data_IF_974392065443
#
_entry.id   IF_974392065443
#
_cell.length_a   1.000
_cell.length_b   1.000
_cell.length_c   1.000
_cell.angle_alpha   90.00
_cell.angle_beta   90.00
_cell.angle_gamma   90.00
#
_symmetry.space_group_name_H-M   'P 1'
#
loop_
_entity.id
_entity.type
_entity.pdbx_description
1 polymer ?
#
# COMPACT_ATOMS: atom_id res chain seq x y z
N UNK A 1 3.66 -5.57 -23.45
CA UNK A 1 3.76 -5.92 -22.07
C UNK A 1 3.00 -6.66 -21.87
N UNK A 2 3.88 -7.50 -20.30
CA UNK A 2 3.17 -8.81 -19.77
C UNK A 2 2.27 -8.42 -18.61
N UNK A 3 1.01 -8.66 -18.19
CA UNK A 3 0.72 -8.45 -16.50
C UNK A 3 1.08 -9.86 -15.58
N UNK A 4 1.17 -9.30 -14.64
CA UNK A 4 1.95 -10.53 -13.13
C UNK A 4 0.95 -10.39 -12.45
N UNK A 5 0.75 -11.49 -12.19
CA UNK A 5 -0.01 -12.00 -10.54
C UNK A 5 0.91 -11.71 -9.77
N UNK A 6 0.80 -11.37 -8.48
CA UNK A 6 1.42 -11.25 -7.74
C UNK A 6 0.98 -11.78 -6.56
N UNK A 7 2.32 -13.13 -6.19
CA UNK A 7 1.93 -14.28 -5.26
C UNK A 7 2.50 -13.72 -3.71
N UNK A 8 2.14 -13.99 -2.17
CA UNK A 8 2.14 -14.09 -0.94
C UNK A 8 3.21 -14.73 -1.03
N UNK A 9 4.52 -15.05 -1.24
CA UNK A 9 5.59 -16.40 -0.69
C UNK A 9 5.14 -16.80 1.12
N UNK A 10 5.27 -18.33 1.81
CA UNK A 10 5.23 -17.78 2.90
C UNK A 10 6.98 -17.97 4.02
N UNK A 11 7.59 -17.37 3.20
CA UNK A 11 9.42 -16.91 3.57
C UNK A 11 9.13 -15.22 3.86
N UNK A 12 9.68 -14.68 4.80
CA UNK A 12 10.13 -13.46 4.84
C UNK A 12 11.24 -13.65 4.13
N UNK A 13 11.40 -12.00 3.64
CA UNK A 13 13.00 -11.50 2.98
C UNK A 13 13.91 -11.48 3.80
N UNK A 14 15.15 -11.83 3.30
CA UNK A 14 16.48 -11.20 4.10
C UNK A 14 17.04 -10.43 3.45
N UNK A 15 18.46 -10.18 4.21
CA UNK A 15 19.73 -9.16 2.87
C UNK A 15 20.16 -9.67 1.92
N UNK A 16 19.83 -10.87 1.66
CA UNK A 16 20.29 -11.39 0.52
C UNK A 16 19.04 -11.07 -0.64
N UNK A 17 18.11 -11.93 -0.25
CA UNK A 17 17.02 -12.24 -0.91
C UNK A 17 15.97 -11.16 -0.53
N UNK A 18 15.71 -10.68 -1.17
CA UNK A 18 14.38 -9.68 -1.27
C UNK A 18 13.58 -10.18 -2.11
N UNK A 19 13.32 -11.07 -2.85
CA UNK A 19 12.46 -11.75 -3.97
C UNK A 19 12.62 -10.79 -5.42
N UNK A 20 10.83 -10.37 -5.39
CA UNK A 20 10.68 -9.07 -6.30
C UNK A 20 9.48 -8.32 -5.62
N UNK A 21 9.56 -8.64 -4.05
CA UNK A 21 9.10 -7.47 -3.10
C UNK A 21 8.61 -8.22 -1.76
N UNK A 22 8.01 -7.45 -0.69
CA UNK A 22 7.40 -8.08 0.23
C UNK A 22 6.15 -7.49 1.12
N UNK A 23 5.47 -8.30 1.76
CA UNK A 23 3.91 -7.30 2.30
C UNK A 23 4.45 -6.97 3.96
N UNK A 24 4.39 -5.88 4.63
CA UNK A 24 4.17 -5.87 5.68
C UNK A 24 5.70 -5.19 5.82
N UNK A 25 6.01 -5.17 7.35
CA UNK A 25 6.96 -4.90 7.91
C UNK A 25 8.10 -3.42 6.87
N UNK A 26 9.20 -3.23 6.89
CA UNK A 26 9.80 -1.72 6.92
C UNK A 26 10.39 -1.77 5.34
N UNK A 27 10.12 -0.25 4.99
CA UNK A 27 10.75 -0.35 4.16
C UNK A 27 12.15 0.23 3.66
N UNK A 28 12.66 -0.37 2.25
CA UNK A 28 14.25 -0.66 2.26
C UNK A 28 15.17 0.94 2.19
N UNK A 29 15.74 1.35 1.90
CA UNK A 29 17.06 2.48 1.49
C UNK A 29 16.35 3.99 1.93
N UNK A 30 15.63 4.02 2.21
CA UNK A 30 15.64 5.25 3.24
C UNK A 30 15.95 5.45 4.81
N UNK A 31 15.94 6.86 5.36
CA UNK A 31 16.22 7.46 6.34
C UNK A 31 15.09 7.67 7.24
N UNK A 32 15.42 7.66 8.55
CA UNK A 32 13.64 7.69 9.36
C UNK A 32 12.95 8.96 8.94
N UNK A 33 13.71 10.30 8.56
CA UNK A 33 13.34 11.30 8.74
C UNK A 33 12.80 11.43 7.20
N UNK A 34 13.17 10.80 6.51
CA UNK A 34 12.73 10.57 4.99
C UNK A 34 10.95 10.02 4.56
N UNK A 35 10.68 9.13 5.86
CA UNK A 35 9.58 8.45 5.95
C UNK A 35 7.82 10.01 5.74
N UNK A 36 7.42 8.94 5.03
CA UNK A 36 6.56 9.94 4.97
C UNK A 36 5.02 10.10 6.53
N UNK A 37 4.58 11.02 6.79
CA UNK A 37 3.84 11.00 7.79
C UNK A 37 2.23 11.31 7.25
N UNK A 38 1.46 11.11 8.19
CA UNK A 38 0.09 11.08 8.13
C UNK A 38 -0.43 12.56 7.86
N UNK A 39 -1.06 13.09 6.88
CA UNK A 39 -1.07 14.36 6.88
C UNK A 39 -2.49 14.51 8.34
N UNK A 40 -3.13 13.44 8.57
CA UNK A 40 -4.12 13.98 9.58
C UNK A 40 -3.63 13.76 10.93
N UNK A 41 -3.09 12.90 11.31
CA UNK A 41 -2.66 12.52 12.41
C UNK A 41 -1.20 12.86 12.98
N UNK A 42 -0.39 13.28 11.90
CA UNK A 42 1.02 13.19 12.16
C UNK A 42 1.66 12.37 12.50
N UNK A 43 1.07 11.07 12.46
CA UNK A 43 1.90 9.84 12.63
C UNK A 43 2.60 9.13 11.63
N UNK A 44 3.81 8.50 11.59
CA UNK A 44 4.07 8.26 10.28
C UNK A 44 3.22 6.93 9.94
N UNK A 45 3.15 6.87 8.43
CA UNK A 45 2.21 6.21 7.48
C UNK A 45 2.68 4.67 7.62
N UNK A 46 1.96 3.57 7.67
CA UNK A 46 2.38 2.17 7.71
C UNK A 46 2.97 1.71 6.76
N UNK A 47 4.58 1.37 6.02
CA UNK A 47 5.07 0.25 5.16
C UNK A 47 3.94 -0.76 4.85
N UNK A 48 3.14 -0.51 3.41
CA UNK A 48 2.39 -1.67 3.40
C UNK A 48 2.67 -2.98 2.66
N UNK A 49 3.67 -2.18 1.57
CA UNK A 49 4.41 -3.21 0.61
C UNK A 49 5.62 -2.43 -0.13
N UNK A 50 6.21 -3.42 -0.50
CA UNK A 50 7.57 -2.81 -1.92
C UNK A 50 7.50 -3.92 -2.56
N UNK A 51 7.13 -3.31 -4.06
CA UNK A 51 6.84 -4.05 -5.32
C UNK A 51 8.16 -3.85 -6.35
N UNK A 52 9.03 -4.56 -6.72
CA UNK A 52 9.88 -4.17 -8.11
C UNK A 52 9.35 -4.67 -8.71
N UNK A 53 9.73 -3.61 -9.46
CA UNK A 53 8.86 -3.37 -11.30
C UNK A 53 10.04 -3.88 -12.70
N UNK A 54 9.10 -4.79 -12.94
CA UNK A 54 9.61 -5.15 -14.40
C UNK A 54 10.20 -4.68 -15.38
N UNK A 55 10.85 -4.71 -16.18
CA UNK A 55 11.49 -3.42 -16.72
C UNK A 55 10.46 -2.31 -17.95
N UNK A 56 9.25 -3.59 -17.84
CA UNK A 56 8.04 -2.69 -18.57
C UNK A 56 7.28 -1.73 -18.24
N UNK A 57 7.59 -1.75 -16.59
CA UNK A 57 6.43 -0.90 -15.82
C UNK A 57 7.17 -0.05 -14.66
N UNK A 58 8.42 0.27 -15.20
CA UNK A 58 9.62 1.39 -14.58
C UNK A 58 8.90 2.56 -15.48
N UNK A 59 8.74 3.40 -14.36
CA UNK A 59 8.25 5.20 -15.17
C UNK A 59 9.54 5.96 -15.59
N UNK A 60 10.27 5.57 -15.17
CA UNK A 60 11.34 6.65 -15.68
C UNK A 60 12.45 5.48 -15.35
N UNK A 61 14.12 5.37 -15.94
CA UNK A 61 15.05 4.97 -16.03
C UNK A 61 15.70 4.78 -14.75
N UNK A 62 15.37 5.42 -13.68
CA UNK A 62 15.57 5.33 -12.17
C UNK A 62 15.04 4.78 -11.24
N UNK A 63 13.18 4.36 -11.93
CA UNK A 63 12.43 3.53 -11.13
C UNK A 63 12.58 2.28 -11.46
N UNK A 64 13.23 1.50 -9.64
CA UNK A 64 13.45 -0.16 -10.00
C UNK A 64 12.37 -0.79 -9.50
N UNK A 65 11.77 0.27 -8.27
CA UNK A 65 11.12 -0.66 -7.45
C UNK A 65 9.26 0.71 -6.90
N UNK A 66 8.63 -0.12 -6.39
CA UNK A 66 7.61 1.12 -5.37
C UNK A 66 7.32 0.49 -3.98
N UNK A 67 7.75 1.39 -3.24
CA UNK A 67 7.02 1.40 -1.84
C UNK A 67 5.54 2.46 -1.40
N UNK A 68 4.97 1.58 -1.17
CA UNK A 68 3.33 2.11 -1.07
C UNK A 68 3.47 2.13 0.65
N UNK A 69 2.85 3.22 1.42
CA UNK A 69 2.81 3.80 2.40
C UNK A 69 0.93 3.82 2.91
N UNK A 70 0.67 3.47 3.99
CA UNK A 70 -1.09 3.88 4.12
C UNK A 70 -1.46 3.95 5.63
N UNK A 71 -2.64 4.68 5.75
CA UNK A 71 -3.13 4.72 7.42
C UNK A 71 -3.02 3.66 8.20
N UNK A 72 -2.88 3.69 9.30
CA UNK A 72 -2.75 2.74 10.20
C UNK A 72 -4.35 1.90 10.02
N UNK A 73 -4.73 0.64 10.25
CA UNK A 73 -6.17 0.29 10.13
C UNK A 73 -7.18 0.97 11.31
N UNK A 74 -6.34 0.67 12.29
CA UNK A 74 -6.80 1.26 13.40
C UNK A 74 -7.16 3.15 13.37
N UNK A 75 -7.06 3.85 12.54
CA UNK A 75 -7.11 4.77 12.53
C UNK A 75 -7.69 5.43 11.60
N UNK A 76 -8.45 4.10 10.50
CA UNK A 76 -8.99 4.26 9.51
C UNK A 76 -10.88 3.23 9.73
N UNK A 77 -11.57 3.63 10.29
CA UNK A 77 -13.31 2.90 10.70
C UNK A 77 -14.16 3.95 9.54
N UNK A 78 -14.23 3.85 8.51
CA UNK A 78 -15.32 4.67 7.56
C UNK A 78 -14.50 5.94 7.60
N UNK A 79 -13.19 6.25 8.00
CA UNK A 79 -12.82 8.05 7.32
C UNK A 79 -11.69 7.62 8.36
N UNK A 80 -10.66 8.82 8.40
CA UNK A 80 -9.74 8.91 8.92
C UNK A 80 -9.87 9.49 10.19
N UNK A 81 -8.84 9.46 11.45
CA UNK A 81 -8.60 9.93 12.77
C UNK A 81 -7.60 11.31 12.82
N UNK A 82 -8.19 12.29 12.62
CA UNK A 82 -7.35 13.67 12.64
C UNK A 82 -7.75 14.06 13.79
N UNK A 83 -6.07 15.14 13.56
CA UNK A 83 -6.19 16.45 14.07
C UNK A 83 -6.57 18.04 13.62
N UNK A 84 -7.58 18.62 13.77
CA UNK A 84 -7.46 19.93 12.73
C UNK A 84 -6.80 20.95 12.71
N UNK A 85 -6.60 20.84 11.92
CA UNK A 85 -5.73 21.91 10.99
C UNK A 85 -4.01 21.23 10.55
N UNK A 86 -3.86 19.95 11.25
CA UNK A 86 -2.11 19.84 10.95
C UNK A 86 -2.27 19.65 9.24
N UNK A 87 -3.44 18.80 8.86
CA UNK A 87 -3.07 18.31 7.15
C UNK A 87 -2.68 20.08 6.55
N UNK A 88 -3.63 20.92 6.76
CA UNK A 88 -2.90 22.21 6.17
C UNK A 88 -1.73 22.57 6.57
N UNK A 89 -1.02 22.85 7.69
CA UNK A 89 0.04 22.98 8.34
C UNK A 89 0.88 22.16 7.50
N UNK A 90 0.81 20.17 7.67
CA UNK A 90 2.38 19.85 6.58
C UNK A 90 2.09 20.15 5.53
N UNK A 91 0.90 20.32 4.42
CA UNK A 91 1.66 20.93 3.02
C UNK A 91 1.77 22.20 3.21
N UNK A 92 1.67 23.16 3.78
CA UNK A 92 2.11 24.79 3.86
C UNK A 92 3.25 24.66 3.44
N UNK A 93 3.14 25.74 1.95
CA UNK A 93 4.66 26.00 1.48
C UNK A 93 5.78 27.25 2.44
N UNK A 94 5.61 27.47 3.37
CA UNK A 94 6.25 28.13 4.63
C UNK A 94 5.71 27.90 6.12
N UNK A 95 6.61 27.61 6.81
CA UNK A 95 6.15 27.66 7.87
C UNK A 95 4.89 27.94 8.82
N UNK A 96 4.03 26.77 9.46
CA UNK A 96 2.88 27.19 9.93
C UNK A 96 2.80 28.36 11.62
N UNK A 97 2.27 29.05 11.29
CA UNK A 97 1.61 30.17 12.58
C UNK A 97 2.16 29.26 13.90
N UNK A 98 1.02 27.92 13.75
CA UNK A 98 0.96 27.61 15.59
C UNK A 98 2.36 26.29 15.67
N UNK A 99 2.46 27.15 16.71
CA UNK A 99 4.51 26.27 17.21
C UNK A 99 4.19 25.02 17.23
N UNK A 100 2.79 24.46 17.99
CA UNK A 100 2.65 22.79 17.59
C UNK A 100 2.50 22.24 16.52
N UNK A 101 2.52 23.13 14.91
CA UNK A 101 2.61 22.12 14.12
C UNK A 101 4.12 22.49 13.23
N UNK A 102 5.05 23.22 13.67
CA UNK A 102 6.34 23.12 13.27
C UNK A 102 7.13 22.08 12.93
N UNK A 103 7.08 21.05 14.28
CA UNK A 103 7.77 20.15 14.13
C UNK A 103 7.29 19.13 12.87
N UNK A 104 6.50 18.95 12.83
CA UNK A 104 6.04 18.08 11.35
C UNK A 104 5.55 18.37 10.20
N UNK A 105 5.23 19.87 9.93
CA UNK A 105 5.77 20.78 9.02
C UNK A 105 7.01 20.54 8.23
N UNK A 106 8.05 20.99 9.65
CA UNK A 106 9.57 20.90 9.53
C UNK A 106 10.26 19.12 9.01
N UNK A 107 9.19 17.84 9.58
CA UNK A 107 9.56 16.51 9.03
C UNK A 107 9.25 16.23 7.97
N UNK A 108 8.13 17.24 7.48
CA UNK A 108 7.35 17.16 6.16
C UNK A 108 8.43 17.51 4.62
N UNK A 109 9.46 18.60 5.00
CA UNK A 109 10.83 19.35 4.01
C UNK A 109 11.81 18.11 3.86
N UNK A 110 11.81 16.90 4.62
CA UNK A 110 12.97 16.01 4.86
C UNK A 110 11.94 14.38 3.90
N UNK A 111 10.77 14.76 3.71
CA UNK A 111 10.36 13.67 3.33
C UNK A 111 11.23 12.66 2.21
N UNK A 112 10.78 11.73 1.59
CA UNK A 112 12.04 11.17 0.57
C UNK A 112 11.51 12.34 -0.80
N UNK A 113 12.50 12.40 -1.65
CA UNK A 113 12.36 13.09 -2.71
C UNK A 113 11.26 12.62 -3.57
N UNK A 114 11.29 11.59 -3.96
CA UNK A 114 10.06 10.72 -4.98
C UNK A 114 8.92 10.36 -4.29
N UNK A 115 8.28 11.15 -2.94
CA UNK A 115 7.57 10.96 -2.41
C UNK A 115 5.98 11.76 -3.08
N UNK A 116 5.45 10.69 -3.09
CA UNK A 116 3.87 11.31 -3.34
C UNK A 116 2.70 10.96 -2.90
N UNK A 117 1.93 11.60 -2.21
CA UNK A 117 1.06 11.39 -1.22
C UNK A 117 -0.79 11.27 -2.20
N UNK A 118 -1.70 10.41 -1.70
CA UNK A 118 -2.89 10.24 -2.58
C UNK A 118 -3.65 10.41 -1.64
N UNK A 119 -5.06 10.78 -1.60
CA UNK A 119 -5.81 10.67 -0.91
C UNK A 119 -7.21 10.07 -0.91
N UNK A 120 -7.93 9.02 -0.88
CA UNK A 120 -9.02 8.62 -1.27
C UNK A 120 -9.93 9.02 -1.35
N UNK A 121 -11.49 8.54 -1.61
CA UNK A 121 -12.83 9.05 -1.48
C UNK A 121 -13.23 9.20 0.00
N UNK A 122 -12.19 8.47 1.17
CA UNK A 122 -13.05 8.58 2.49
C UNK A 122 -12.31 10.05 2.74
N UNK A 123 -10.95 10.38 2.26
CA UNK A 123 -9.98 11.58 2.98
C UNK A 123 -9.15 10.72 3.63
N UNK A 124 -8.68 9.56 3.71
CA UNK A 124 -7.59 8.61 3.91
C UNK A 124 -6.24 9.02 2.95
N UNK A 125 -5.23 8.93 4.04
CA UNK A 125 -4.41 9.64 3.25
C UNK A 125 -3.13 8.52 2.94
N UNK A 126 -2.57 7.93 1.47
CA UNK A 126 -1.81 6.98 1.18
C UNK A 126 -0.41 7.80 0.65
N UNK A 127 0.92 7.37 0.66
CA UNK A 127 1.93 7.46 -0.23
C UNK A 127 2.64 6.50 -0.80
N UNK A 128 3.62 7.10 -1.82
CA UNK A 128 4.16 6.33 -2.83
C UNK A 128 5.50 6.77 -2.29
N UNK A 129 6.73 6.16 -2.43
CA UNK A 129 7.97 6.26 -3.11
C UNK A 129 8.77 5.15 -4.18
N UNK A 130 8.66 5.89 -5.14
CA UNK A 130 9.99 5.35 -6.53
C UNK A 130 10.96 5.24 -5.95
N UNK A 131 11.50 3.91 -6.09
CA UNK A 131 13.01 3.19 -5.28
C UNK A 131 14.06 2.88 -6.70
N UNK A 132 15.17 3.73 -6.86
CA UNK A 132 16.09 3.31 -7.33
C UNK A 132 16.75 1.62 -7.13
N UNK A 133 17.60 1.28 -7.66
CA UNK A 133 17.53 -0.48 -7.70
C UNK A 133 18.80 -0.43 -6.19
N UNK A 134 19.09 1.14 -5.61
CA UNK A 134 19.99 0.98 -4.37
C UNK A 134 19.52 1.12 -3.45
N UNK A 135 18.16 1.74 -3.78
CA UNK A 135 17.35 1.82 -2.36
C UNK A 135 16.57 0.61 -2.00
N UNK A 136 16.20 -0.30 -3.20
CA UNK A 136 15.50 -0.91 -2.88
C UNK A 136 16.43 -2.37 -2.49
N UNK A 137 17.80 -2.41 -2.71
CA UNK A 137 18.74 -3.60 -1.77
C UNK A 137 19.52 -2.69 -0.72
N UNK A 138 18.61 -1.14 -0.12
CA UNK A 138 19.55 -1.14 1.14
C UNK A 138 19.22 -1.10 2.29
N UNK A 139 19.28 -1.13 3.39
CA UNK A 139 18.82 -1.33 4.98
C UNK A 139 17.57 -0.66 4.94
N UNK A 140 17.04 -1.82 5.64
CA UNK A 140 15.52 -1.87 6.43
C UNK A 140 15.36 -0.68 7.11
N UNK A 141 14.71 0.52 7.04
CA UNK A 141 14.41 1.66 7.87
C UNK A 141 13.54 1.41 9.25
N UNK A 142 13.89 1.81 10.14
CA UNK A 142 13.17 1.79 11.28
C UNK A 142 12.08 2.76 11.21
N UNK A 143 11.03 2.40 12.13
CA UNK A 143 10.03 4.15 11.77
C UNK A 143 10.31 5.39 12.40
N UNK A 144 10.36 6.10 12.26
CA UNK A 144 10.77 7.67 13.11
C UNK A 144 10.87 7.45 14.46
N UNK A 145 11.11 8.05 15.18
CA UNK A 145 10.59 8.46 16.84
C UNK A 145 9.52 9.29 16.38
N UNK A 146 8.74 9.29 17.39
CA UNK A 146 7.12 9.56 17.41
C UNK A 146 7.58 11.24 17.74
N UNK A 147 7.45 12.53 16.77
CA UNK A 147 7.20 13.62 17.39
C UNK A 147 6.40 13.83 18.32
N UNK A 148 6.98 14.80 19.38
CA UNK A 148 6.30 15.32 20.59
C UNK A 148 5.08 15.62 20.43
N UNK A 149 3.89 15.50 20.99
CA UNK A 149 2.65 15.46 20.50
C UNK A 149 1.63 16.30 21.83
N UNK A 150 1.05 17.73 21.56
CA UNK A 150 0.42 18.08 22.81
C UNK A 150 -0.83 18.95 22.34
N UNK A 151 -1.63 18.25 21.71
CA UNK A 151 -2.91 18.40 21.00
C UNK A 151 -4.08 18.04 22.08
N UNK A 152 -5.10 19.16 21.98
CA UNK A 152 -5.88 18.72 23.22
C UNK A 152 -6.71 17.71 22.90
N UNK A 153 -7.36 17.17 21.82
CA UNK A 153 -8.42 16.24 21.71
C UNK A 153 -6.87 15.27 20.65
N UNK A 154 -5.86 14.79 21.52
CA UNK A 154 -4.96 14.13 20.42
C UNK A 154 -5.27 12.44 20.09
N UNK A 155 -5.42 12.09 19.05
CA UNK A 155 -4.63 10.59 18.94
C UNK A 155 -3.90 9.72 19.19
N UNK A 156 -4.77 8.69 19.63
CA UNK A 156 -3.74 7.22 20.24
C UNK A 156 -2.58 7.32 19.17
N UNK A 157 -1.38 6.61 19.37
CA UNK A 157 -0.19 6.17 18.61
C UNK A 157 -1.55 4.73 18.18
N UNK A 158 -1.00 4.42 16.55
CA UNK A 158 -1.55 3.46 16.33
C UNK A 158 -0.80 2.44 16.56
N UNK A 159 -0.70 1.62 16.67
CA UNK A 159 -0.77 -0.15 17.33
C UNK A 159 0.43 -0.85 16.34
N UNK A 160 0.60 -0.34 15.01
CA UNK A 160 1.65 -1.33 14.03
C UNK A 160 3.16 -0.84 14.72
N UNK A 161 3.19 0.16 14.96
CA UNK A 161 4.43 1.01 15.17
C UNK A 161 4.86 0.36 16.75
N UNK A 162 4.10 -0.37 17.83
CA UNK A 162 4.41 -1.66 18.48
C UNK A 162 4.26 -3.07 18.09
N UNK A 163 3.08 -3.57 17.33
CA UNK A 163 2.94 -4.91 17.33
C UNK A 163 3.33 -5.56 16.05
N UNK A 164 3.08 -4.39 15.03
CA UNK A 164 3.81 -4.42 13.97
C UNK A 164 2.39 -4.68 12.65
N UNK A 165 2.10 -4.04 11.51
CA UNK A 165 1.28 -4.52 10.60
C UNK A 165 0.47 -5.49 10.34
N UNK A 166 1.29 -6.72 10.13
CA UNK A 166 0.95 -7.89 9.81
C UNK A 166 -0.23 -8.39 11.20
N UNK A 167 0.63 -8.04 12.24
CA UNK A 167 -0.59 -8.62 13.78
C UNK A 167 -1.23 -7.97 13.78
N UNK A 168 -1.41 -6.01 13.85
CA UNK A 168 -3.02 -5.83 13.79
C UNK A 168 -4.00 -6.00 12.81
N UNK A 169 -3.49 -6.11 11.43
CA UNK A 169 -3.91 -6.85 10.36
C UNK A 169 -5.22 -8.27 10.65
N UNK A 170 -3.78 -9.11 11.36
CA UNK A 170 -4.48 -10.16 12.05
C UNK A 170 -5.92 -10.46 12.90
N UNK A 171 -5.64 -8.96 14.34
CA UNK A 171 -6.31 -9.03 15.02
C UNK A 171 -7.98 -8.00 14.61
N UNK A 172 -7.86 -7.59 13.89
CA UNK A 172 -8.98 -7.08 12.73
C UNK A 172 -10.10 -8.02 12.51
N UNK A 173 -9.10 -9.43 11.89
CA UNK A 173 -9.57 -10.58 10.56
C UNK A 173 -9.87 -11.15 11.89
N UNK A 174 -9.41 -11.52 12.74
CA UNK A 174 -9.46 -12.45 14.02
C UNK A 174 -10.27 -12.33 14.84
N UNK A 175 -11.41 -13.26 15.11
CA UNK A 175 -11.91 -12.91 16.49
C UNK A 175 -12.08 -14.24 17.55
N UNK A 176 -11.37 -14.14 18.18
CA UNK A 176 -11.60 -15.04 19.44
C UNK A 176 -12.75 -15.67 20.21
N UNK A 177 -13.59 -15.01 20.00
CA UNK A 177 -15.10 -15.38 20.57
C UNK A 177 -15.59 -16.12 19.36
N UNK A 178 -15.41 -16.54 17.91
CA UNK A 178 -15.98 -17.15 17.17
C UNK A 178 -15.26 -18.17 17.70
N UNK A 179 -15.75 -19.64 17.37
CA UNK A 179 -15.53 -21.02 17.63
C UNK A 179 -14.76 -21.48 16.54
N UNK A 180 -14.32 -20.78 15.34
CA UNK A 180 -13.55 -21.17 14.43
C UNK A 180 -11.81 -21.18 14.15
N UNK A 181 -11.20 -22.34 14.49
CA UNK A 181 -9.82 -22.55 14.89
C UNK A 181 -9.27 -21.24 13.78
N UNK A 182 -8.17 -20.80 13.86
CA UNK A 182 -7.03 -19.41 13.47
C UNK A 182 -6.52 -20.26 12.06
N UNK A 183 -6.94 -21.90 11.40
CA UNK A 183 -6.07 -22.60 10.42
C UNK A 183 -7.14 -21.98 9.19
N UNK A 184 -8.77 -22.19 9.92
CA UNK A 184 -10.03 -21.57 8.75
C UNK A 184 -9.50 -20.43 8.44
N UNK A 185 -9.10 -19.32 8.84
CA UNK A 185 -9.18 -18.05 8.08
C UNK A 185 -7.96 -17.70 7.06
N UNK A 186 -8.52 -16.97 6.22
CA UNK A 186 -8.04 -17.23 4.93
C UNK A 186 -6.77 -16.50 5.31
N UNK A 187 -6.52 -15.72 5.53
CA UNK A 187 -5.40 -14.67 6.18
C UNK A 187 -4.52 -15.44 6.60
N UNK A 188 -4.58 -16.54 7.48
CA UNK A 188 -3.93 -17.39 8.49
C UNK A 188 -3.09 -18.42 7.33
N UNK A 189 -3.66 -18.68 5.93
CA UNK A 189 -3.20 -19.34 4.84
C UNK A 189 -2.50 -18.80 4.06
N UNK A 190 -2.30 -17.26 3.72
CA UNK A 190 -1.71 -16.64 3.11
C UNK A 190 -0.65 -16.19 3.58
N UNK A 191 -0.67 -15.82 4.96
CA UNK A 191 0.51 -15.70 5.87
C UNK A 191 1.27 -16.74 6.13
N UNK A 192 0.67 -17.74 6.12
CA UNK A 192 1.66 -19.18 6.71
C UNK A 192 1.10 -19.08 7.67
N UNK A 193 0.52 -18.94 8.58
CA UNK A 193 0.29 -19.13 10.49
C UNK A 193 0.03 -17.50 11.10
N UNK A 194 -0.52 -17.60 12.43
CA UNK A 194 -0.57 -16.60 13.44
C UNK A 194 1.06 -15.31 12.99
N UNK A 195 0.62 -14.38 12.67
CA UNK A 195 2.24 -13.13 12.29
C UNK A 195 2.35 -12.75 14.30
N UNK A 196 3.93 -12.91 14.37
CA UNK A 196 4.84 -12.27 15.28
C UNK A 196 3.99 -10.83 15.96
N UNK A 197 4.03 -10.37 16.97
CA UNK A 197 4.03 -9.18 17.37
C UNK A 197 5.31 -8.09 16.86
N UNK A 198 5.83 -8.09 15.78
CA UNK A 198 7.11 -7.53 15.28
C UNK A 198 6.85 -6.57 14.16
N UNK A 199 6.88 -5.45 14.61
CA UNK A 199 7.43 -4.47 12.88
C UNK A 199 7.86 -4.69 11.68
N UNK A 200 8.92 -5.57 12.25
CA UNK A 200 9.66 -6.34 10.58
C UNK A 200 9.53 -7.20 9.96
N UNK A 201 8.52 -8.12 11.04
CA UNK A 201 7.48 -9.02 10.12
C UNK A 201 6.87 -8.75 8.85
N UNK A 202 7.54 -9.78 7.82
CA UNK A 202 7.21 -9.66 6.31
C UNK A 202 7.19 -11.37 5.74
N UNK A 203 6.21 -10.74 4.77
CA UNK A 203 6.30 -12.09 3.56
C UNK A 203 6.58 -11.63 2.40
N UNK A 204 7.30 -11.98 1.89
CA UNK A 204 8.19 -11.78 0.21
C UNK A 204 7.06 -12.28 -0.35
N UNK A 205 7.56 -11.45 -1.98
CA UNK A 205 6.37 -11.34 -2.87
C UNK A 205 6.86 -11.99 -4.35
N UNK A 206 5.99 -12.42 -4.71
CA UNK A 206 7.12 -13.00 -6.31
C UNK A 206 6.03 -12.48 -7.32
N UNK A 207 6.51 -12.29 -8.61
CA UNK A 207 6.00 -12.12 -9.67
C UNK A 207 6.00 -12.90 -10.95
N UNK A 208 4.32 -13.31 -10.85
CA UNK A 208 4.37 -14.45 -11.95
C UNK A 208 3.89 -14.05 -12.89
N UNK A 209 4.17 -13.92 -14.18
CA UNK A 209 3.84 -13.72 -15.58
C UNK A 209 2.79 -14.03 -15.77
N UNK A 210 1.33 -14.04 -16.07
CA UNK A 210 0.49 -13.81 -16.85
C UNK A 210 0.41 -13.88 -18.39
N UNK A 211 0.41 -14.46 -19.22
CA UNK A 211 1.11 -14.13 -20.59
C UNK A 211 -0.76 -14.72 -21.48
N UNK A 212 -1.65 -15.02 -20.26
CA UNK A 212 -2.49 -15.25 -20.88
C UNK A 212 -3.75 -14.49 -20.44
N UNK A 213 -3.61 -13.20 -19.78
CA UNK A 213 -4.27 -11.92 -19.64
C UNK A 213 -4.20 -10.95 -20.70
N UNK A 214 -5.67 -11.10 -21.57
CA UNK A 214 -5.75 -10.29 -23.22
C UNK A 214 -5.49 -8.77 -22.81
N UNK A 215 -5.51 -8.44 -21.37
CA UNK A 215 -6.08 -6.67 -21.16
C UNK A 215 -4.14 -6.27 -21.06
N UNK A 216 -3.58 -7.58 -20.87
CA UNK A 216 -2.00 -6.57 -20.76
C UNK A 216 -1.50 -5.51 -21.61
N UNK A 217 -1.18 -4.70 -20.66
CA UNK A 217 -0.58 -3.55 -21.72
C UNK A 217 -1.80 -2.21 -22.30
N UNK A 218 -2.88 -2.77 -21.97
CA UNK A 218 -4.42 -1.90 -22.48
C UNK A 218 -4.62 -0.90 -21.70
N UNK A 219 -5.38 0.10 -21.52
CA UNK A 219 -5.67 1.04 -20.33
C UNK A 219 -6.84 0.74 -20.10
N UNK A 220 -6.92 -0.12 -18.63
CA UNK A 220 -8.60 -0.38 -18.61
C UNK A 220 -9.58 0.86 -18.62
N UNK A 221 -10.98 0.13 -19.17
CA UNK A 221 -12.03 1.07 -19.78
C UNK A 221 -12.98 0.29 -19.78
N UNK A 222 -14.30 0.85 -19.46
CA UNK A 222 -15.67 0.57 -19.59
C UNK A 222 -16.17 0.99 -21.04
N UNK A 223 -15.32 1.35 -21.83
CA UNK A 223 -16.21 1.98 -23.41
C UNK A 223 -15.47 0.82 -24.51
N UNK A 224 -16.58 0.48 -24.68
CA UNK A 224 -16.12 -0.60 -26.48
C UNK A 224 -15.28 0.24 -27.07
N UNK A 225 -14.67 1.24 -26.77
CA UNK A 225 -13.81 1.30 -28.76
C UNK A 225 -12.13 1.36 -28.33
N UNK A 226 -11.85 1.01 -26.81
CA UNK A 226 -10.42 1.28 -26.39
C UNK A 226 -9.99 -0.30 -26.67
N UNK A 227 -10.46 -1.19 -27.39
CA UNK A 227 -9.72 -2.40 -27.24
C UNK A 227 -9.80 -3.46 -25.88
N UNK A 228 -10.01 -2.92 -24.86
CA UNK A 228 -10.21 -3.39 -23.48
C UNK A 228 -11.45 -3.88 -23.63
N UNK A 229 -11.13 -6.03 -23.17
CA UNK A 229 -11.85 -6.84 -22.65
C UNK A 229 -12.57 -6.54 -21.39
N UNK A 230 -14.00 -6.84 -21.19
CA UNK A 230 -14.64 -6.94 -20.09
C UNK A 230 -14.79 -7.72 -19.68
N UNK A 231 -14.57 -8.00 -18.30
CA UNK A 231 -13.99 -9.36 -17.68
C UNK A 231 -15.32 -9.65 -17.08
N UNK A 232 -16.45 -8.84 -17.19
CA UNK A 232 -17.48 -9.26 -16.79
C UNK A 232 -18.81 -9.90 -17.78
N UNK A 233 -18.39 -9.43 -18.97
CA UNK A 233 -18.92 -10.39 -20.22
C UNK A 233 -18.44 -11.67 -20.69
N UNK A 234 -19.67 -12.79 -20.69
CA UNK A 234 -19.68 -13.86 -21.19
C UNK A 234 -18.66 -14.62 -20.42
N UNK A 235 -18.34 -14.71 -18.87
CA UNK A 235 -17.53 -15.69 -19.04
C UNK A 235 -16.38 -16.57 -19.35
N UNK A 236 -15.65 -15.29 -19.41
CA UNK A 236 -14.15 -15.76 -20.19
C UNK A 236 -13.59 -16.88 -19.33
N UNK A 237 -12.79 -17.99 -19.96
CA UNK A 237 -12.36 -18.89 -19.45
C UNK A 237 -10.85 -18.40 -18.90
N UNK A 238 -10.20 -17.08 -19.41
CA UNK A 238 -9.16 -16.65 -19.38
C UNK A 238 -9.22 -15.89 -17.84
N UNK A 239 -10.53 -15.82 -17.32
CA UNK A 239 -10.15 -14.67 -15.94
C UNK A 239 -9.78 -15.46 -14.95
N UNK A 240 -9.81 -17.08 -14.82
CA UNK A 240 -9.51 -17.87 -13.86
C UNK A 240 -7.79 -17.49 -13.43
N UNK A 241 -7.12 -16.86 -14.82
CA UNK A 241 -6.08 -17.35 -14.28
C UNK A 241 -5.22 -15.68 -13.91
N UNK A 242 -6.01 -14.41 -13.63
CA UNK A 242 -6.03 -13.53 -13.15
C UNK A 242 -6.31 -13.49 -11.67
N UNK A 243 -4.98 -13.35 -10.69
CA UNK A 243 -5.03 -13.11 -9.76
C UNK A 243 -5.58 -11.54 -9.30
N UNK A 244 -6.69 -11.70 -8.03
CA UNK A 244 -6.61 -10.27 -7.42
C UNK A 244 -5.56 -9.45 -7.24
N UNK A 245 -4.57 -9.50 -6.55
CA UNK A 245 -3.29 -9.19 -6.45
C UNK A 245 -2.71 -9.16 -7.81
N UNK A 246 -2.26 -8.07 -8.48
CA UNK A 246 -1.95 -8.28 -10.24
C UNK A 246 -1.13 -7.18 -10.35
N UNK A 247 -0.25 -6.75 -11.58
CA UNK A 247 0.37 -5.77 -12.08
C UNK A 247 -0.05 -5.49 -13.54
N UNK A 248 -0.76 -4.62 -13.47
CA UNK A 248 -1.17 -4.62 -14.95
C UNK A 248 -2.68 -5.81 -15.37
N UNK A 249 -3.21 -5.43 -16.90
CA UNK A 249 -3.75 -6.39 -17.34
C UNK A 249 -5.06 -5.62 -16.74
N UNK A 250 -6.23 -7.42 -16.79
CA UNK A 250 -7.40 -7.15 -16.24
C UNK A 250 -7.80 -6.81 -14.90
N UNK A 251 -8.74 -5.24 -14.86
CA UNK A 251 -8.84 -4.73 -13.92
C UNK A 251 -10.18 -6.05 -12.89
N UNK A 252 -10.67 -6.29 -11.65
CA UNK A 252 -11.34 -6.79 -11.36
C UNK A 252 -12.22 -5.77 -10.47
N UNK A 253 -12.22 -5.11 -10.78
CA UNK A 253 -12.69 -3.88 -9.76
C UNK A 253 -14.13 -3.63 -10.22
N UNK A 254 -15.09 -4.02 -9.13
CA UNK A 254 -16.68 -4.07 -9.57
C UNK A 254 -17.27 -3.21 -9.33
N UNK A 255 -17.23 -1.60 -8.76
CA UNK A 255 -17.83 -0.61 -8.85
C UNK A 255 -17.44 0.47 -9.85
N UNK A 256 -16.32 0.05 -10.85
CA UNK A 256 -15.97 1.44 -11.74
C UNK A 256 -14.83 1.52 -12.08
N UNK A 257 -14.21 1.72 -13.17
CA UNK A 257 -12.72 1.72 -13.45
C UNK A 257 -12.41 3.54 -13.16
N UNK A 258 -11.63 3.64 -12.67
CA UNK A 258 -10.85 5.14 -11.97
C UNK A 258 -10.61 5.78 -13.52
N UNK A 259 -10.65 6.99 -13.85
CA UNK A 259 -10.58 7.24 -14.99
C UNK A 259 -9.27 7.63 -15.10
N UNK A 260 -8.23 7.91 -13.86
CA UNK A 260 -6.59 8.20 -13.84
C UNK A 260 -5.78 6.91 -14.43
N UNK A 261 -6.41 5.75 -14.55
CA UNK A 261 -5.49 4.42 -15.08
C UNK A 261 -5.01 4.16 -15.82
N UNK A 262 -3.73 3.99 -16.12
CA UNK A 262 -2.70 3.67 -17.14
C UNK A 262 -2.84 2.32 -17.30
N UNK A 263 -2.32 1.88 -18.52
CA UNK A 263 -1.72 0.32 -18.26
C UNK A 263 -0.43 0.00 -16.87
N UNK A 264 0.02 0.88 -16.51
CA UNK A 264 0.67 0.73 -15.40
C UNK A 264 -0.26 0.79 -14.09
N UNK A 265 -0.59 -0.08 -13.65
CA UNK A 265 -1.04 -0.01 -12.16
C UNK A 265 -0.90 -1.53 -11.61
N UNK A 266 -0.57 -1.50 -10.14
CA UNK A 266 -0.88 -2.43 -9.20
C UNK A 266 -2.45 -2.54 -8.52
N UNK A 267 -3.37 -3.64 -8.59
CA UNK A 267 -4.58 -3.75 -7.97
C UNK A 267 -4.52 -5.22 -7.15
N UNK A 268 -4.39 -4.73 -6.08
CA UNK A 268 -4.62 -5.16 -4.86
C UNK A 268 -5.83 -5.60 -3.62
N UNK A 269 -5.91 -6.69 -3.15
CA UNK A 269 -6.61 -7.33 -1.75
C UNK A 269 -5.76 -6.41 -0.77
N UNK A 270 -6.89 -6.52 0.85
CA UNK A 270 -6.21 -6.02 1.72
C UNK A 270 -5.04 -6.83 2.45
N UNK A 271 -5.05 -7.85 1.82
CA UNK A 271 -4.03 -8.60 2.32
C UNK A 271 -2.46 -7.83 1.62
N UNK A 272 -2.51 -7.48 1.12
CA UNK A 272 -1.09 -6.66 0.26
C UNK A 272 -1.23 -5.25 1.15
N UNK A 273 -0.96 -5.39 2.81
CA UNK A 273 -0.50 -4.59 3.12
C UNK A 273 -1.32 -4.00 4.54
N UNK A 274 -2.63 -5.35 4.55
CA UNK A 274 -3.38 -5.11 5.40
C UNK A 274 -4.37 -3.74 5.82
N UNK A 275 -5.15 -3.82 4.69
CA UNK A 275 -5.96 -2.42 4.41
C UNK A 275 -7.23 -3.03 5.17
N UNK A 276 -8.14 -1.73 5.33
CA UNK A 276 -9.64 -1.76 5.40
C UNK A 276 -10.43 -1.01 4.57
N UNK A 277 -10.84 -1.42 3.00
CA UNK A 277 -11.38 -1.47 1.90
C UNK A 277 -12.92 -2.32 2.22
N UNK A 278 -13.41 -3.04 3.29
CA UNK A 278 -14.88 -3.53 3.17
C UNK A 278 -14.70 -4.87 2.52
N UNK A 279 -13.23 -5.61 2.09
CA UNK A 279 -13.22 -6.72 1.33
C UNK A 279 -12.73 -6.34 0.25
N UNK A 280 -12.92 -5.30 -0.13
CA UNK A 280 -12.66 -4.96 -1.74
C UNK A 280 -11.15 -4.97 -2.71
N UNK A 281 -10.95 -4.02 -3.08
CA UNK A 281 -9.44 -3.70 -3.66
C UNK A 281 -9.59 -2.72 -3.80
N UNK A 282 -8.01 -2.03 -3.56
CA UNK A 282 -6.89 -0.96 -4.11
C UNK A 282 -6.19 -1.41 -5.03
N UNK A 283 -6.75 0.04 -5.93
CA UNK A 283 -5.91 0.34 -7.03
C UNK A 283 -4.73 1.20 -7.50
N UNK A 284 -3.99 1.11 -7.56
CA UNK A 284 -2.56 2.01 -7.57
C UNK A 284 -2.43 2.01 -9.38
N UNK A 285 -2.19 3.36 -9.33
CA UNK A 285 -1.61 3.91 -10.97
C UNK A 285 -0.10 4.33 -10.74
N UNK A 286 0.82 3.95 -11.63
CA UNK A 286 2.46 4.09 -11.22
C UNK A 286 2.38 5.16 -11.61
N UNK A 287 2.52 5.58 -12.79
CA UNK A 287 2.13 6.48 -13.60
C UNK A 287 2.03 8.13 -13.12
N UNK A 288 0.59 8.22 -13.27
CA UNK A 288 0.14 9.05 -12.23
C UNK A 288 0.11 9.30 -10.48
N UNK A 289 0.85 8.29 -10.12
CA UNK A 289 0.60 7.63 -8.59
C UNK A 289 -0.90 8.30 -8.14
N UNK A 290 -1.53 8.61 -8.30
CA UNK A 290 -3.22 8.02 -7.88
C UNK A 290 -3.09 6.94 -7.89
N UNK A 291 -4.36 7.07 -6.05
CA UNK A 291 -4.53 5.92 -5.65
C UNK A 291 -6.28 5.77 -5.06
N UNK A 292 -7.48 4.73 -5.72
CA UNK A 292 -8.73 4.41 -5.15
C UNK A 292 -9.05 3.34 -4.94
N UNK A 293 -9.94 2.80 -4.36
CA UNK A 293 -10.29 1.77 -4.16
C UNK A 293 -11.71 1.46 -4.18
N UNK A 294 -12.50 0.00 -4.29
CA UNK A 294 -14.08 -0.08 -4.45
C UNK A 294 -14.36 -1.30 -3.22
N UNK A 295 -15.27 -1.01 -2.54
CA UNK A 295 -15.70 -2.21 -1.56
C UNK A 295 -16.32 -3.62 -2.18
N UNK A 296 -16.11 -4.46 -1.28
CA UNK A 296 -16.67 -5.83 -1.80
C UNK A 296 -18.00 -6.28 -1.51
#
# INVERSE_FOLDING_TARGET
MNAYNIEILKQSIDDKTRFDGWVFGLPPGIKANQWPLDPHTGYPLKHSFTLKLPEGYRTDENTYAVSFFAIAVDHNDGGPEYIEGLEEALFAEQSPNEPLFEPFWQAMQTVHPSCKFAADTLDCYYATLLLSEAEFYGELCSPPAILERHFEDDVCAPEWLVEGGASCFWKMNYSQYLSLPAEEYQIYRELGGIPPEAVSFNRAIALVANPSDPNAGKTPSEYEDTGYIDPYEGDPEWLESVSPNHLGGTSLNGQGIPDFLTPYYIEFEEILGGHNFGGGIGILDLVNREFDWSCG
#
